data_IF_976689020658
#
_entry.id   IF_976689020658
#
_cell.length_a   1.000
_cell.length_b   1.000
_cell.length_c   1.000
_cell.angle_alpha   90.00
_cell.angle_beta   90.00
_cell.angle_gamma   90.00
#
_symmetry.space_group_name_H-M   'P 1'
#
loop_
_entity.id
_entity.type
_entity.pdbx_description
1 polymer ?
#
# COMPACT_ATOMS: atom_id res chain seq x y z
N UNK A 1 -6.83 13.42 -17.87
CA UNK A 1 -7.57 12.19 -17.67
C UNK A 1 -7.78 11.20 -16.97
N UNK A 2 -9.01 10.96 -16.83
CA UNK A 2 -9.77 10.37 -14.80
C UNK A 2 -9.41 8.99 -15.56
N UNK A 3 -8.85 8.15 -14.39
CA UNK A 3 -8.63 6.60 -14.27
C UNK A 3 -9.76 5.79 -13.45
N UNK A 4 -9.86 4.92 -14.03
CA UNK A 4 -11.12 4.14 -13.55
C UNK A 4 -10.29 2.40 -13.11
N UNK A 5 -10.69 1.75 -12.15
CA UNK A 5 -10.40 0.24 -11.70
C UNK A 5 -11.24 -0.92 -12.31
N UNK A 6 -10.64 -1.75 -13.14
CA UNK A 6 -11.25 -2.39 -14.09
C UNK A 6 -10.24 -3.65 -13.91
N UNK A 7 -10.37 -5.28 -13.33
CA UNK A 7 -9.60 -6.08 -12.56
C UNK A 7 -9.50 -6.58 -14.73
N UNK A 8 -10.50 -6.93 -15.59
CA UNK A 8 -10.17 -7.40 -16.76
C UNK A 8 -10.05 -6.45 -17.82
N UNK A 9 -9.02 -6.15 -18.38
CA UNK A 9 -8.39 -5.01 -19.08
C UNK A 9 -8.48 -5.62 -20.89
N UNK A 10 -8.37 -6.78 -21.14
CA UNK A 10 -7.93 -8.05 -21.78
C UNK A 10 -9.10 -7.42 -22.98
N UNK A 11 -10.70 -6.81 -22.83
CA UNK A 11 -11.36 -6.57 -23.54
C UNK A 11 -11.41 -5.75 -24.61
N UNK A 12 -11.51 -5.48 -25.90
CA UNK A 12 -11.50 -4.47 -26.45
C UNK A 12 -12.38 -3.41 -26.28
N UNK A 13 -13.70 -3.62 -25.64
CA UNK A 13 -14.39 -2.82 -24.62
C UNK A 13 -14.84 -3.40 -23.57
N UNK A 14 -14.73 -2.06 -22.62
CA UNK A 14 -15.20 -2.15 -21.43
C UNK A 14 -16.38 -1.37 -20.89
N UNK A 15 -17.46 -2.01 -20.37
CA UNK A 15 -18.58 -1.58 -19.81
C UNK A 15 -18.39 -1.18 -18.30
N UNK A 16 -18.09 -0.06 -17.67
CA UNK A 16 -17.86 0.77 -16.15
C UNK A 16 -19.17 0.03 -15.22
N UNK A 17 -19.40 0.07 -14.20
CA UNK A 17 -19.63 -0.57 -13.46
C UNK A 17 -21.19 0.53 -12.96
N UNK A 18 -22.79 -0.03 -12.46
CA UNK A 18 -23.72 1.42 -12.17
C UNK A 18 -22.80 2.25 -11.32
N UNK A 19 -21.80 2.26 -10.27
CA UNK A 19 -21.23 3.23 -9.38
C UNK A 19 -20.41 3.96 -10.57
N UNK A 20 -19.35 3.22 -11.33
CA UNK A 20 -18.89 4.61 -11.96
C UNK A 20 -19.39 5.03 -13.26
N UNK A 21 -20.44 4.63 -13.89
CA UNK A 21 -20.96 5.13 -14.83
C UNK A 21 -21.63 6.25 -14.58
N UNK A 22 -22.39 6.15 -13.03
CA UNK A 22 -22.68 7.75 -12.21
C UNK A 22 -21.95 8.12 -12.38
N UNK A 23 -20.56 8.42 -11.23
CA UNK A 23 -19.40 8.64 -11.79
C UNK A 23 -18.99 9.67 -12.69
N UNK A 24 -18.68 8.80 -13.77
CA UNK A 24 -18.85 9.41 -14.80
C UNK A 24 -19.60 10.68 -15.28
N UNK A 25 -20.82 10.58 -15.71
CA UNK A 25 -21.78 11.23 -16.14
C UNK A 25 -22.23 12.20 -15.12
N UNK A 26 -22.20 12.35 -13.76
CA UNK A 26 -22.88 12.97 -12.93
C UNK A 26 -21.83 14.20 -12.38
N UNK A 27 -20.33 13.34 -11.95
CA UNK A 27 -19.36 14.05 -10.96
C UNK A 27 -18.12 14.50 -12.23
N UNK A 28 -18.01 13.60 -12.76
CA UNK A 28 -17.46 14.09 -14.39
C UNK A 28 -17.27 14.69 -15.32
N UNK A 29 -18.71 14.44 -15.66
CA UNK A 29 -19.91 14.68 -17.12
C UNK A 29 -18.81 14.86 -17.96
N UNK A 30 -18.77 13.68 -18.20
CA UNK A 30 -17.64 13.20 -19.64
C UNK A 30 -18.78 13.04 -20.65
N UNK A 31 -18.41 12.84 -21.66
CA UNK A 31 -19.18 12.51 -22.92
C UNK A 31 -18.50 11.68 -23.93
N UNK A 32 -19.39 11.32 -24.48
CA UNK A 32 -19.11 10.54 -26.06
C UNK A 32 -17.95 10.64 -26.56
N UNK A 33 -16.55 10.00 -26.96
CA UNK A 33 -15.75 10.53 -27.57
C UNK A 33 -14.41 11.25 -26.51
N UNK A 34 -14.84 11.34 -25.08
CA UNK A 34 -13.55 11.73 -24.30
C UNK A 34 -12.72 10.15 -24.01
N UNK A 35 -11.94 10.67 -23.15
CA UNK A 35 -10.23 9.47 -23.56
C UNK A 35 -10.72 9.11 -21.77
N UNK A 36 -10.53 8.43 -21.36
CA UNK A 36 -10.18 7.85 -19.78
C UNK A 36 -9.35 6.74 -19.70
N UNK A 37 -8.67 6.50 -18.75
CA UNK A 37 -7.76 5.94 -18.07
C UNK A 37 -8.07 4.57 -17.52
N UNK A 38 -7.53 3.25 -17.48
CA UNK A 38 -7.51 2.42 -17.09
C UNK A 38 -6.76 1.52 -16.00
N UNK A 39 -6.80 1.03 -14.88
CA UNK A 39 -5.43 -0.04 -14.15
C UNK A 39 -6.32 -0.78 -13.92
N UNK A 40 -5.62 -1.92 -14.04
CA UNK A 40 -5.88 -3.73 -13.48
C UNK A 40 -5.83 -3.78 -11.95
N UNK A 41 -4.99 -3.29 -11.66
CA UNK A 41 -3.87 -2.85 -10.18
C UNK A 41 -3.02 -4.31 -10.39
N UNK A 42 -2.46 -4.88 -11.37
CA UNK A 42 -1.79 -6.16 -11.91
C UNK A 42 -0.79 -5.41 -13.14
N UNK A 43 -0.61 -4.09 -13.08
CA UNK A 43 0.67 -3.35 -14.08
C UNK A 43 0.18 -3.02 -15.34
N UNK A 44 -0.94 -3.46 -15.87
CA UNK A 44 -1.71 -2.43 -16.92
C UNK A 44 -2.59 -1.54 -16.83
N UNK A 45 -1.89 -0.74 -17.84
CA UNK A 45 -2.51 1.12 -17.78
C UNK A 45 -2.91 0.94 -18.59
N UNK A 46 -4.37 1.22 -19.27
CA UNK A 46 -5.14 1.28 -20.47
C UNK A 46 -5.71 2.73 -20.95
N UNK A 47 -5.27 3.05 -21.77
CA UNK A 47 -6.12 4.56 -22.15
C UNK A 47 -7.00 3.82 -23.07
N UNK A 48 -8.62 4.36 -23.37
CA UNK A 48 -9.91 4.50 -23.68
C UNK A 48 -10.64 5.50 -24.16
N UNK A 49 -11.67 5.62 -25.33
CA UNK A 49 -12.08 6.22 -25.63
C UNK A 49 -13.68 6.31 -25.08
N UNK A 50 -14.77 6.54 -24.48
CA UNK A 50 -15.64 6.88 -24.25
C UNK A 50 -16.94 6.41 -25.44
N UNK A 51 -17.48 5.30 -25.38
CA UNK A 51 -18.64 5.46 -26.57
C UNK A 51 -20.00 5.53 -26.43
N UNK A 52 -20.27 5.26 -25.38
CA UNK A 52 -21.71 5.46 -24.87
C UNK A 52 -21.56 5.70 -23.65
N UNK A 53 -22.83 7.00 -23.61
CA UNK A 53 -22.36 7.23 -22.38
C UNK A 53 -23.46 7.47 -21.71
N UNK A 54 -23.81 7.02 -20.62
CA UNK A 54 -25.55 6.99 -19.60
C UNK A 54 -25.14 6.89 -18.22
N UNK A 55 -26.08 7.47 -17.50
CA UNK A 55 -25.69 7.11 -16.07
C UNK A 55 -25.96 5.65 -15.62
N UNK A 56 -26.81 5.37 -16.13
CA UNK A 56 -26.74 3.47 -16.13
C UNK A 56 -25.99 2.67 -16.51
N UNK A 57 -25.65 2.64 -17.67
CA UNK A 57 -24.55 2.31 -18.55
C UNK A 57 -23.48 3.05 -19.19
N UNK A 58 -22.47 3.00 -19.33
CA UNK A 58 -21.31 3.49 -20.09
C UNK A 58 -20.28 2.86 -20.68
N UNK A 59 -20.12 2.76 -22.23
CA UNK A 59 -18.99 1.90 -22.60
C UNK A 59 -17.76 2.68 -23.14
N UNK A 60 -16.32 1.76 -22.98
CA UNK A 60 -15.06 2.74 -23.40
C UNK A 60 -15.20 1.19 -24.14
N UNK A 61 -14.14 1.47 -25.53
CA UNK A 61 -13.52 1.04 -26.32
C UNK A 61 -11.82 1.48 -26.11
N UNK A 62 -10.65 0.45 -26.31
CA UNK A 62 -9.54 0.52 -25.39
C UNK A 62 -8.87 0.98 -26.78
N UNK A 63 -7.97 2.00 -26.53
CA UNK A 63 -7.23 2.43 -27.76
C UNK A 63 -5.73 2.33 -28.17
N UNK A 64 -5.31 1.80 -26.78
CA UNK A 64 -3.75 1.56 -25.95
C UNK A 64 -4.04 0.55 -24.97
N UNK A 65 -2.84 -0.01 -24.87
CA UNK A 65 -2.61 -0.83 -23.61
C UNK A 65 -1.04 -0.49 -23.27
N UNK A 66 -0.72 -0.63 -21.80
CA UNK A 66 1.26 -0.76 -21.21
C UNK A 66 0.93 -1.08 -20.43
N UNK A 67 2.13 -2.19 -20.33
CA UNK A 67 2.40 -3.03 -18.94
C UNK A 67 3.37 -1.70 -18.43
N UNK A 68 3.20 -1.76 -17.05
CA UNK A 68 4.32 -0.94 -16.34
C UNK A 68 4.96 -2.13 -15.61
N UNK A 69 6.41 -1.83 -15.59
CA UNK A 69 7.15 -2.72 -15.08
C UNK A 69 7.35 -2.39 -13.60
N UNK A 70 7.38 -3.51 -13.00
CA UNK A 70 7.53 -3.50 -11.43
C UNK A 70 8.66 -2.72 -10.98
N UNK A 71 9.02 -2.40 -9.87
CA UNK A 71 10.17 -2.13 -9.58
C UNK A 71 11.15 -3.18 -8.95
N UNK A 72 12.12 -2.66 -8.93
CA UNK A 72 13.40 -3.95 -8.80
C UNK A 72 13.58 -4.29 -7.27
N UNK A 73 12.50 -3.95 -6.52
CA UNK A 73 12.32 -4.12 -4.88
C UNK A 73 11.24 -4.29 -4.53
N UNK A 74 11.00 -5.02 -3.19
CA UNK A 74 9.43 -5.31 -3.12
C UNK A 74 9.95 -4.63 -1.67
N UNK A 75 9.12 -3.38 -1.07
CA UNK A 75 8.46 -3.01 -0.01
C UNK A 75 7.50 -3.52 1.04
N UNK A 76 7.90 -4.61 1.83
CA UNK A 76 6.56 -4.73 2.60
C UNK A 76 6.82 -4.02 3.92
N UNK A 77 5.66 -3.47 4.47
CA UNK A 77 5.72 -2.93 5.66
C UNK A 77 4.17 -3.90 6.27
N UNK A 78 5.01 -4.00 7.67
CA UNK A 78 3.59 -4.91 8.77
C UNK A 78 3.53 -3.69 9.37
N UNK A 79 2.90 -2.98 10.01
CA UNK A 79 2.00 -1.90 10.61
C UNK A 79 0.82 -2.33 11.47
N UNK A 80 0.73 -2.34 12.80
CA UNK A 80 -0.44 -2.14 13.74
C UNK A 80 -1.16 -1.39 13.26
N UNK A 81 -2.71 -1.65 13.63
CA UNK A 81 -3.59 -0.60 13.30
C UNK A 81 -3.64 0.42 14.12
N UNK A 82 -3.70 1.29 14.07
CA UNK A 82 -3.93 2.59 15.19
C UNK A 82 -5.15 2.47 15.74
N UNK A 83 -5.40 2.86 16.69
CA UNK A 83 -6.55 2.98 17.54
C UNK A 83 -7.71 3.77 16.89
N UNK A 84 -6.97 5.00 16.58
CA UNK A 84 -8.11 5.31 15.51
C UNK A 84 -7.88 4.94 13.92
N UNK A 85 -8.47 4.04 13.39
CA UNK A 85 -8.65 3.61 12.34
C UNK A 85 -8.18 4.44 11.23
N UNK A 86 -8.74 6.02 11.08
CA UNK A 86 -8.59 7.06 9.95
C UNK A 86 -7.37 7.32 9.76
N UNK A 87 -6.61 6.96 10.60
CA UNK A 87 -5.05 7.28 10.30
C UNK A 87 -4.67 5.86 9.69
N UNK A 88 -4.88 4.45 10.15
CA UNK A 88 -4.10 3.28 9.32
C UNK A 88 -4.70 4.07 7.83
N UNK A 89 -5.96 4.54 7.87
CA UNK A 89 -6.77 4.57 6.30
C UNK A 89 -5.71 5.65 5.74
N UNK A 90 -5.42 6.67 6.24
CA UNK A 90 -4.50 7.76 6.02
C UNK A 90 -2.95 6.96 5.64
N UNK A 91 -2.60 6.43 6.24
CA UNK A 91 -1.53 5.84 5.93
C UNK A 91 -1.61 4.65 4.99
N UNK A 92 -2.50 3.74 4.49
CA UNK A 92 -2.72 2.90 3.18
C UNK A 92 -2.60 3.81 1.86
N UNK A 93 -4.41 4.89 2.37
CA UNK A 93 -3.75 5.69 0.99
C UNK A 93 -2.35 6.37 0.88
N UNK A 94 -1.81 7.31 1.43
CA UNK A 94 0.17 7.44 1.44
C UNK A 94 1.08 6.71 0.88
N UNK A 95 0.75 5.51 1.56
CA UNK A 95 1.79 4.29 0.90
C UNK A 95 1.42 3.87 -0.03
N UNK A 96 0.21 3.96 -0.34
CA UNK A 96 -0.24 3.46 -1.89
C UNK A 96 0.17 4.22 -3.10
N UNK A 97 0.48 6.34 -2.94
CA UNK A 97 0.49 6.99 -3.57
C UNK A 97 2.27 6.84 -3.57
N UNK A 98 2.62 6.98 -2.30
CA UNK A 98 4.01 6.53 -2.24
C UNK A 98 4.57 5.48 -3.48
N UNK A 99 3.87 4.29 -3.32
CA UNK A 99 4.53 3.11 -4.11
C UNK A 99 5.02 2.46 -3.06
N UNK A 100 4.07 1.28 -1.86
CA UNK A 100 4.49 0.26 -1.76
C UNK A 100 4.10 -1.05 -2.40
N UNK A 101 4.57 -2.01 -2.36
CA UNK A 101 3.99 -3.42 -2.76
C UNK A 101 3.63 -4.06 -1.73
N UNK A 102 3.68 -3.75 -0.17
CA UNK A 102 2.62 -4.87 0.61
C UNK A 102 2.27 -4.27 1.73
N UNK A 103 1.36 -4.60 2.25
CA UNK A 103 0.91 -3.82 3.85
C UNK A 103 0.15 -5.43 4.50
N UNK A 104 0.68 -5.55 5.78
CA UNK A 104 0.37 -6.27 6.48
C UNK A 104 -0.26 -5.93 7.74
N UNK A 105 -1.50 -5.93 8.08
CA UNK A 105 -2.21 -5.48 9.76
C UNK A 105 -1.10 -6.31 10.18
N UNK A 106 -0.65 -5.53 11.55
CA UNK A 106 -0.27 -6.34 12.67
C UNK A 106 -0.80 -6.20 14.10
N UNK A 107 -1.10 -7.40 14.58
CA UNK A 107 -1.59 -7.04 15.80
C UNK A 107 -0.64 -7.67 17.05
N UNK A 108 -0.15 -6.42 17.69
CA UNK A 108 0.51 -6.48 18.53
C UNK A 108 -0.12 -6.72 20.25
N UNK A 109 0.99 -7.01 21.29
CA UNK A 109 0.33 -7.37 22.60
C UNK A 109 -0.36 -5.86 22.82
N UNK A 110 0.23 -4.47 22.80
CA UNK A 110 -0.18 -3.42 23.25
C UNK A 110 -1.36 -2.51 21.49
N UNK A 111 -1.81 -3.34 20.84
CA UNK A 111 -2.46 -3.37 19.92
C UNK A 111 -4.43 -3.21 20.47
N UNK A 112 -4.47 -1.55 20.64
CA UNK A 112 -5.88 -1.26 21.26
C UNK A 112 -6.96 -1.43 20.33
N UNK A 113 -6.27 -1.90 18.73
CA UNK A 113 -7.30 -2.58 17.39
C UNK A 113 -6.88 -3.94 17.07
N UNK A 114 -7.93 -4.41 17.26
CA UNK A 114 -7.18 -5.80 16.83
C UNK A 114 -8.16 -6.49 15.55
N UNK A 115 -9.15 -5.56 15.21
CA UNK A 115 -9.98 -5.39 13.72
C UNK A 115 -9.98 -4.47 12.75
N UNK A 116 -9.77 -4.65 11.85
CA UNK A 116 -9.46 -4.75 10.59
C UNK A 116 -10.89 -4.98 9.50
N UNK A 117 -11.64 -3.94 8.57
CA UNK A 117 -12.81 -4.50 7.09
C UNK A 117 -11.39 -4.11 6.47
N UNK A 118 -10.88 -5.36 5.47
CA UNK A 118 -10.40 -5.18 4.16
C UNK A 118 -10.92 -4.95 3.27
N UNK A 119 -11.91 -5.14 3.11
CA UNK A 119 -13.25 -4.40 2.07
C UNK A 119 -13.32 -2.79 2.02
N UNK A 120 -12.89 -2.54 3.35
CA UNK A 120 -12.98 -0.91 3.47
C UNK A 120 -11.41 -0.34 2.93
N UNK A 121 -10.53 -1.05 3.60
CA UNK A 121 -8.98 -0.66 3.04
C UNK A 121 -8.41 -0.73 1.75
N UNK A 122 -9.36 -2.27 1.44
CA UNK A 122 -8.84 -2.24 -0.24
C UNK A 122 -9.14 -0.70 -0.91
N UNK A 123 -11.00 -0.49 -0.80
CA UNK A 123 -11.70 0.57 -1.23
C UNK A 123 -11.01 1.44 -1.22
N UNK A 124 -9.97 2.04 -0.13
CA UNK A 124 -8.98 3.16 0.33
C UNK A 124 -7.79 2.57 -0.78
N UNK A 125 -7.20 2.10 -1.01
CA UNK A 125 -6.07 1.60 -1.50
C UNK A 125 -6.38 1.76 -3.36
N UNK A 126 -7.29 1.05 -3.69
CA UNK A 126 -8.10 1.27 -5.21
C UNK A 126 -8.10 2.60 -5.31
N UNK A 127 -8.94 3.36 -4.20
CA UNK A 127 -8.98 5.18 -5.04
C UNK A 127 -7.76 5.53 -4.83
N UNK A 128 -6.84 5.38 -3.83
CA UNK A 128 -5.05 6.18 -3.57
C UNK A 128 -4.45 5.33 -5.42
N UNK A 129 -4.56 4.36 -5.74
CA UNK A 129 -4.18 3.76 -7.04
C UNK A 129 -4.33 4.87 -8.26
N UNK A 130 -5.86 5.03 -8.47
CA UNK A 130 -6.47 5.26 -9.37
C UNK A 130 -5.97 7.00 -9.47
N UNK A 131 -6.00 7.74 -8.38
CA UNK A 131 -5.67 9.26 -7.85
C UNK A 131 -4.42 9.38 -8.44
N UNK A 132 -3.15 8.70 -8.11
CA UNK A 132 -1.76 8.18 -8.16
C UNK A 132 -1.55 8.15 -9.49
N UNK A 133 -2.04 7.50 -10.52
CA UNK A 133 -2.06 7.01 -11.96
C UNK A 133 -1.36 5.86 -11.46
N UNK A 134 -1.24 4.89 -10.40
CA UNK A 134 -0.01 3.94 -10.35
C UNK A 134 -0.97 2.53 -11.26
N UNK A 135 0.12 1.73 -11.35
CA UNK A 135 -0.81 0.28 -12.34
C UNK A 135 -0.58 -0.81 -11.57
N UNK A 136 -0.25 -0.61 -10.21
CA UNK A 136 -0.16 -2.42 -9.55
C UNK A 136 -0.63 -1.39 -7.84
N UNK A 137 -1.54 -1.99 -7.47
CA UNK A 137 -2.45 -2.46 -6.50
C UNK A 137 -1.38 -2.91 -5.25
N UNK A 138 -0.69 -2.67 -4.25
CA UNK A 138 -0.28 -2.85 -2.82
C UNK A 138 -1.29 -3.92 -2.72
N UNK A 139 -0.55 -4.77 -2.25
CA UNK A 139 -1.00 -6.55 -1.50
C UNK A 139 -1.36 -6.13 -0.22
N UNK A 140 -2.85 -6.00 0.35
CA UNK A 140 -2.81 -5.73 1.34
C UNK A 140 -3.27 -7.32 1.79
N UNK A 141 -2.18 -8.27 2.87
CA UNK A 141 -2.96 -9.40 3.68
C UNK A 141 -4.10 -9.36 5.19
N UNK A 142 -3.98 -10.39 5.26
CA UNK A 142 -5.33 -10.48 6.63
C UNK A 142 -4.42 -10.11 7.51
N UNK A 143 -5.28 -9.06 8.75
CA UNK A 143 -4.89 -9.25 9.66
C UNK A 143 -4.18 -10.62 10.44
N UNK A 144 -2.86 -9.91 11.27
CA UNK A 144 -1.85 -11.52 11.97
C UNK A 144 -1.17 -11.00 12.89
N UNK A 145 -1.40 -11.93 13.99
CA UNK A 145 -0.80 -11.53 15.74
C UNK A 145 0.69 -11.50 14.97
N UNK A 146 1.19 -10.89 16.16
CA UNK A 146 2.60 -10.36 16.09
C UNK A 146 3.23 -11.58 15.81
N UNK A 147 3.47 -12.41 16.49
CA UNK A 147 3.61 -14.01 17.08
C UNK A 147 3.55 -14.83 16.11
N UNK A 148 2.77 -14.64 15.29
CA UNK A 148 2.44 -15.74 14.48
C UNK A 148 3.56 -15.07 12.75
N UNK A 149 2.93 -13.96 12.93
CA UNK A 149 4.10 -13.14 11.60
C UNK A 149 5.32 -13.63 12.04
N UNK A 150 5.88 -13.25 13.10
CA UNK A 150 7.57 -13.03 13.01
C UNK A 150 8.24 -14.99 13.10
N UNK A 151 7.06 -15.79 13.07
CA UNK A 151 7.47 -16.88 13.24
C UNK A 151 7.30 -17.56 12.03
N UNK A 152 6.65 -17.51 11.28
CA UNK A 152 6.09 -17.98 9.44
C UNK A 152 6.86 -17.41 8.46
N UNK A 153 7.59 -16.20 9.01
CA UNK A 153 7.76 -15.19 8.39
C UNK A 153 9.58 -15.53 8.07
N UNK A 154 9.73 -15.90 6.80
CA UNK A 154 10.64 -16.59 5.77
C UNK A 154 11.34 -16.36 4.62
N UNK A 155 11.08 -15.15 4.56
CA UNK A 155 12.03 -14.36 3.70
C UNK A 155 13.20 -14.20 4.14
N UNK A 156 14.25 -14.28 3.19
CA UNK A 156 15.39 -14.39 2.86
C UNK A 156 15.98 -12.17 3.06
N UNK A 157 14.91 -12.03 2.54
CA UNK A 157 14.67 -10.50 2.85
C UNK A 157 15.60 -9.66 3.97
N UNK A 158 16.19 -8.44 4.01
CA UNK A 158 16.49 -8.40 5.59
C UNK A 158 15.18 -7.66 6.33
N UNK A 159 14.85 -7.65 7.60
CA UNK A 159 13.80 -7.42 8.28
C UNK A 159 14.02 -6.59 9.16
N UNK A 160 13.30 -5.75 9.44
CA UNK A 160 13.45 -4.43 10.60
C UNK A 160 12.48 -4.68 11.17
N UNK A 161 12.83 -4.02 12.70
CA UNK A 161 11.79 -3.54 13.67
C UNK A 161 12.27 -1.95 14.25
N UNK A 162 11.38 -1.22 13.85
CA UNK A 162 11.80 0.00 14.34
C UNK A 162 11.11 0.76 15.73
N UNK A 163 11.40 0.59 16.63
CA UNK A 163 10.55 0.75 17.99
C UNK A 163 11.41 1.78 18.92
N UNK A 164 10.61 2.27 19.98
CA UNK A 164 11.37 3.54 20.75
C UNK A 164 12.40 2.95 21.64
N UNK A 165 12.20 1.45 22.36
CA UNK A 165 13.23 1.14 23.15
C UNK A 165 15.07 1.31 23.21
N UNK A 166 15.19 1.85 23.88
CA UNK A 166 16.81 2.24 23.75
C UNK A 166 17.81 0.70 23.86
N UNK A 167 18.96 1.32 23.30
CA UNK A 167 19.93 0.40 22.58
C UNK A 167 20.15 0.68 21.02
N UNK A 168 21.10 -0.52 20.36
CA UNK A 168 21.50 -0.14 18.66
C UNK A 168 20.83 -0.15 18.38
N UNK A 169 20.31 1.02 17.19
CA UNK A 169 19.62 0.88 16.53
C UNK A 169 20.43 1.52 15.31
N UNK A 170 20.42 0.76 14.23
CA UNK A 170 21.28 1.35 13.09
C UNK A 170 19.84 2.60 12.70
N UNK A 171 20.51 3.57 12.13
CA UNK A 171 19.97 4.59 10.95
C UNK A 171 19.17 3.39 9.60
N UNK A 172 18.00 3.68 9.52
CA UNK A 172 17.46 3.07 8.14
C UNK A 172 18.26 3.09 7.22
N UNK A 173 18.86 4.24 7.22
CA UNK A 173 19.53 4.36 5.54
C UNK A 173 20.99 3.64 5.46
N UNK A 174 21.43 3.40 7.15
CA UNK A 174 22.77 2.59 6.78
C UNK A 174 22.09 1.00 7.43
N UNK A 175 21.29 0.65 7.58
CA UNK A 175 20.66 -0.45 7.77
C UNK A 175 20.03 -1.46 6.42
N UNK A 176 19.52 -0.75 5.32
CA UNK A 176 19.14 -1.03 4.09
C UNK A 176 20.28 -0.88 2.86
N UNK A 177 20.06 -1.74 2.13
CA UNK A 177 20.75 -1.67 1.08
C UNK A 177 20.01 -1.55 -0.32
N UNK A 178 19.81 -0.26 -1.05
CA UNK A 178 19.21 0.00 -1.99
C UNK A 178 19.00 -1.65 -3.16
N UNK A 179 17.91 -1.60 -3.48
CA UNK A 179 17.92 -2.17 -4.77
C UNK A 179 17.36 -3.72 -4.19
N UNK A 180 17.60 -4.10 -2.56
CA UNK A 180 16.73 -4.75 -1.89
C UNK A 180 15.60 -4.82 -1.44
N UNK A 181 14.99 -6.47 -1.47
CA UNK A 181 13.34 -6.40 -0.79
C UNK A 181 13.86 -6.23 0.38
N UNK A 182 12.53 -5.65 1.12
CA UNK A 182 13.00 -5.53 2.53
C UNK A 182 11.47 -5.39 2.91
N UNK A 183 11.42 -6.42 4.55
CA UNK A 183 10.35 -6.16 5.54
C UNK A 183 10.50 -5.48 6.45
N UNK A 184 9.63 -3.80 7.07
CA UNK A 184 9.55 -2.96 8.31
C UNK A 184 8.47 -3.39 9.22
N UNK A 185 8.99 -3.65 9.80
CA UNK A 185 7.89 -3.45 11.27
C UNK A 185 7.22 -2.62 12.36
N UNK A 186 6.44 -1.96 12.01
CA UNK A 186 5.79 -0.99 12.90
C UNK A 186 4.81 -1.06 13.40
N UNK A 187 5.19 -0.55 15.01
CA UNK A 187 4.16 -1.13 16.57
C UNK A 187 3.27 0.19 16.58
N UNK A 188 2.30 -0.22 17.35
CA UNK A 188 1.39 0.06 18.01
C UNK A 188 1.45 1.51 18.51
N UNK A 189 0.17 2.10 19.25
CA UNK A 189 0.91 3.25 19.73
C UNK A 189 1.99 3.18 21.29
N UNK A 190 1.23 1.80 21.69
CA UNK A 190 2.15 1.51 23.04
C UNK A 190 3.39 0.89 22.31
N UNK A 191 3.60 1.21 21.57
CA UNK A 191 5.19 0.00 20.55
C UNK A 191 4.87 -1.51 21.44
N UNK A 192 5.79 -1.81 20.81
CA UNK A 192 6.13 -3.64 20.86
C UNK A 192 6.18 -3.31 22.08
N UNK A 193 6.21 -4.96 22.79
CA UNK A 193 6.46 -5.02 24.16
C UNK A 193 7.99 -6.12 23.82
N UNK A 194 8.65 -5.62 25.15
CA UNK A 194 9.96 -6.10 25.29
C UNK A 194 10.31 -7.98 25.04
N UNK A 195 8.90 -8.59 25.08
CA UNK A 195 8.72 -9.75 24.26
C UNK A 195 8.86 -10.01 23.07
N UNK A 196 7.94 -9.04 22.50
CA UNK A 196 8.18 -9.15 21.13
C UNK A 196 9.47 -8.22 20.67
N UNK A 197 9.61 -7.30 21.22
CA UNK A 197 11.31 -7.38 20.12
C UNK A 197 12.44 -8.30 20.32
N UNK A 198 12.21 -8.94 21.68
CA UNK A 198 12.90 -10.29 21.45
C UNK A 198 12.99 -11.28 21.11
N UNK A 199 11.86 -11.35 20.58
CA UNK A 199 11.26 -12.59 19.74
C UNK A 199 11.58 -12.15 18.43
N UNK A 200 11.71 -11.06 17.62
CA UNK A 200 12.10 -10.52 16.24
C UNK A 200 13.86 -10.64 16.80
N UNK A 201 14.49 -10.20 17.24
CA UNK A 201 15.97 -10.30 17.06
C UNK A 201 16.48 -12.07 17.44
N UNK A 202 15.50 -12.76 17.92
CA UNK A 202 15.66 -14.42 17.84
C UNK A 202 15.42 -14.87 16.73
N UNK A 203 14.84 -14.15 15.72
CA UNK A 203 14.36 -14.48 14.59
C UNK A 203 15.57 -13.64 13.26
N UNK A 204 16.53 -12.66 14.15
CA UNK A 204 17.55 -12.21 13.23
C UNK A 204 16.90 -11.07 12.32
N UNK A 205 15.28 -10.53 13.10
CA UNK A 205 15.12 -9.30 12.85
C UNK A 205 16.08 -8.22 13.53
N UNK A 206 16.50 -7.11 12.88
CA UNK A 206 17.34 -6.10 13.03
C UNK A 206 16.64 -4.73 13.49
N UNK A 207 17.15 -4.47 15.02
CA UNK A 207 16.69 -3.30 15.03
C UNK A 207 16.85 -1.60 14.50
N UNK A 208 16.17 -0.85 13.93
CA UNK A 208 16.18 0.43 13.37
C UNK A 208 15.92 1.63 13.67
N UNK A 209 16.68 2.74 13.61
CA UNK A 209 15.68 4.03 14.28
C UNK A 209 15.28 5.08 12.84
N UNK A 210 14.35 5.11 12.78
CA UNK A 210 14.28 6.41 11.78
C UNK A 210 14.02 7.47 12.08
N UNK A 211 14.70 7.90 13.08
CA UNK A 211 14.88 9.54 13.07
C UNK A 211 14.94 9.71 14.95
N UNK A 212 15.30 10.95 15.25
CA UNK A 212 15.82 11.12 16.55
C UNK A 212 14.11 10.83 17.08
N UNK A 213 13.20 11.85 16.24
CA UNK A 213 11.67 12.20 16.99
C UNK A 213 11.25 10.83 17.05
N UNK A 214 9.94 10.94 18.18
CA UNK A 214 9.62 10.03 18.43
C UNK A 214 8.23 10.13 17.26
N UNK A 215 8.45 9.12 16.33
CA UNK A 215 7.01 9.34 15.65
C UNK A 215 5.35 8.59 15.96
N UNK A 216 4.59 8.84 15.59
CA UNK A 216 3.17 8.15 15.65
C UNK A 216 3.34 6.67 15.07
N UNK A 217 2.73 6.42 15.07
CA UNK A 217 2.14 4.67 14.12
C UNK A 217 2.67 5.06 12.70
N UNK A 218 1.42 5.66 12.18
CA UNK A 218 0.94 6.02 10.98
C UNK A 218 2.24 6.66 10.06
N UNK A 219 2.72 7.60 11.11
CA UNK A 219 3.61 8.58 10.60
C UNK A 219 5.46 7.17 10.48
N UNK A 220 5.61 6.70 11.65
CA UNK A 220 6.79 5.78 11.19
C UNK A 220 6.16 4.95 10.37
N UNK A 221 5.14 4.16 9.84
CA UNK A 221 5.07 3.45 8.43
C UNK A 221 5.24 4.17 7.40
N UNK A 222 5.23 5.96 6.96
CA UNK A 222 5.18 6.29 6.26
C UNK A 222 6.19 6.84 6.01
N UNK A 223 7.09 7.08 6.92
CA UNK A 223 8.48 7.04 7.16
C UNK A 223 9.15 6.52 6.41
N UNK A 224 8.69 4.96 6.84
CA UNK A 224 9.97 3.88 6.39
C UNK A 224 9.44 3.62 4.96
N UNK A 225 8.36 3.75 4.74
CA UNK A 225 8.59 3.44 3.39
C UNK A 225 8.95 5.11 2.20
N UNK A 226 8.57 5.92 2.39
CA UNK A 226 9.01 7.21 1.78
C UNK A 226 10.72 6.70 1.89
N UNK A 227 11.43 6.57 3.12
CA UNK A 227 12.88 6.04 3.02
C UNK A 227 13.19 5.31 2.44
N UNK A 228 12.87 4.36 2.04
CA UNK A 228 12.97 2.97 1.24
C UNK A 228 13.14 3.45 -0.13
N UNK A 229 11.83 4.19 -0.59
CA UNK A 229 11.33 5.06 -1.67
C UNK A 229 12.56 5.75 -2.36
N UNK A 230 12.85 6.86 -1.09
CA UNK A 230 13.98 7.61 -1.57
C UNK A 230 15.40 7.21 -1.72
N UNK A 231 15.94 6.22 -1.01
CA UNK A 231 17.26 5.28 -1.03
C UNK A 231 17.23 4.96 -2.26
N UNK A 232 16.48 4.27 -3.01
CA UNK A 232 16.07 3.27 -4.30
C UNK A 232 15.85 4.71 -5.31
N UNK A 233 15.33 6.39 -5.12
CA UNK A 233 15.63 7.23 -5.98
C UNK A 233 14.22 6.78 -6.57
N UNK A 234 13.58 6.19 -5.96
CA UNK A 234 11.92 6.37 -6.62
C UNK A 234 10.91 7.76 -5.77
N UNK A 235 11.46 8.04 -5.42
CA UNK A 235 10.49 9.66 -5.15
C UNK A 235 10.97 10.94 -6.07
#
# INVERSE_FOLDING_TARGET
MFIFYEENLQNAIIELSPEESKHCTKVLRLKAGDEIGFVDGNGTFAVAKLVEVNAKSTTAAIIQRELRSKRNFHLHIAVAPTKSIDRFEWFLEKATECGIEEITPLICAQSERKIVKPERLNKIMVAAMKQSQRAWLPRLNDAVKFKDFVKNYSSHAPSFIAHCDEGDKNPLRDAYQPGQDVMIMIGPEGDFSPEEVQLARSKGIQAISLGQNRLRTETAALVACLGVNFLNGEL
#
